data_IF_414489314382
#
_entry.id   IF_414489314382
#
_cell.length_a   1.000
_cell.length_b   1.000
_cell.length_c   1.000
_cell.angle_alpha   90.00
_cell.angle_beta   90.00
_cell.angle_gamma   90.00
#
_symmetry.space_group_name_H-M   'P 1'
#
loop_
_entity.id
_entity.type
_entity.pdbx_description
1 polymer ?
#
# COMPACT_ATOMS: atom_id res chain seq x y z
N UNK A 1 5.11 -35.44 0.38
CA UNK A 1 6.69 -34.94 0.56
C UNK A 1 6.77 -34.10 1.86
N UNK A 2 6.33 -34.53 3.76
CA UNK A 2 5.96 -33.81 4.64
C UNK A 2 6.27 -31.94 5.06
N UNK A 3 7.85 -32.37 4.16
CA UNK A 3 8.31 -31.06 4.46
C UNK A 3 8.15 -30.02 3.33
N UNK A 4 7.58 -30.72 2.03
CA UNK A 4 7.60 -29.62 1.24
C UNK A 4 5.89 -28.87 1.26
N UNK A 5 5.03 -29.57 1.87
CA UNK A 5 3.49 -29.20 2.45
C UNK A 5 3.86 -28.21 3.81
N UNK A 6 4.77 -28.61 4.61
CA UNK A 6 4.44 -27.63 5.86
C UNK A 6 5.69 -26.32 5.48
N UNK A 7 6.52 -26.19 3.81
CA UNK A 7 7.00 -25.11 3.68
C UNK A 7 6.28 -24.46 3.30
N UNK A 8 5.81 -24.72 2.26
CA UNK A 8 4.03 -24.12 1.35
C UNK A 8 3.65 -23.51 2.60
N UNK A 9 3.19 -24.08 3.66
CA UNK A 9 1.80 -24.17 4.69
C UNK A 9 2.58 -22.05 5.48
N UNK A 10 3.91 -22.48 5.78
CA UNK A 10 4.74 -21.17 6.41
C UNK A 10 4.60 -20.37 5.61
N UNK A 11 5.32 -20.11 4.45
CA UNK A 11 5.25 -19.23 3.30
C UNK A 11 3.45 -18.81 3.58
N UNK A 12 2.32 -19.06 3.23
CA UNK A 12 1.18 -19.13 3.04
C UNK A 12 0.53 -18.13 4.33
N UNK A 13 1.17 -18.87 5.71
CA UNK A 13 0.97 -17.80 6.75
C UNK A 13 1.75 -16.78 7.06
N UNK A 14 3.06 -16.76 6.56
CA UNK A 14 3.90 -15.63 6.31
C UNK A 14 3.46 -14.31 5.63
N UNK A 15 2.81 -15.00 4.76
CA UNK A 15 2.25 -14.03 3.67
C UNK A 15 0.69 -12.98 4.14
N UNK A 16 0.46 -13.91 4.95
CA UNK A 16 -1.13 -13.39 5.70
C UNK A 16 -0.79 -12.08 6.96
N UNK A 17 0.76 -12.12 6.74
CA UNK A 17 1.19 -10.73 7.87
C UNK A 17 0.40 -9.63 7.76
N UNK A 18 0.27 -9.33 6.37
CA UNK A 18 -0.61 -7.81 5.76
C UNK A 18 -1.65 -7.68 6.53
N UNK A 19 -2.70 -8.68 6.39
CA UNK A 19 -3.67 -8.36 7.58
C UNK A 19 -3.64 -7.44 8.88
N UNK A 20 -2.38 -8.00 9.49
CA UNK A 20 -2.45 -7.52 11.61
C UNK A 20 -1.08 -6.16 10.67
N UNK A 21 -0.49 -6.00 9.64
CA UNK A 21 -0.12 -4.63 9.08
C UNK A 21 -1.10 -3.62 8.88
N UNK A 22 -2.16 -3.95 7.91
CA UNK A 22 -2.71 -2.53 7.17
C UNK A 22 -3.81 -2.69 8.56
N UNK A 23 -4.46 -3.04 8.81
CA UNK A 23 -5.41 -3.40 10.42
C UNK A 23 -5.23 -2.23 11.87
N UNK A 24 -3.76 -1.89 11.59
CA UNK A 24 -3.74 -0.63 12.22
C UNK A 24 -3.30 0.73 11.19
N UNK A 25 -3.05 0.42 9.83
CA UNK A 25 -2.51 1.90 9.22
C UNK A 25 -4.01 2.19 8.95
N UNK A 26 -5.10 1.21 8.71
CA UNK A 26 -6.64 1.85 8.27
C UNK A 26 -7.14 2.35 9.20
N UNK A 27 -6.91 2.02 10.68
CA UNK A 27 -7.30 2.69 11.75
C UNK A 27 -6.97 4.24 12.06
N UNK A 28 -5.71 4.25 11.69
CA UNK A 28 -4.91 5.23 11.63
C UNK A 28 -5.70 6.30 10.50
N UNK A 29 -5.35 5.76 9.39
CA UNK A 29 -4.80 7.21 8.41
C UNK A 29 -6.25 6.63 7.45
N UNK A 30 -7.17 5.45 7.21
CA UNK A 30 -8.00 4.69 6.42
C UNK A 30 -8.96 5.79 5.86
N UNK A 31 -9.95 6.71 7.45
CA UNK A 31 -10.54 7.64 7.00
C UNK A 31 -10.80 8.74 6.66
N UNK A 32 -9.37 9.30 6.98
CA UNK A 32 -8.78 10.66 6.32
C UNK A 32 -7.89 10.54 5.32
N UNK A 33 -7.61 9.04 4.24
CA UNK A 33 -6.72 9.21 2.93
C UNK A 33 -8.13 9.48 1.96
N UNK A 34 -7.99 10.83 1.12
CA UNK A 34 -8.78 11.10 0.27
C UNK A 34 -10.07 11.85 0.87
N UNK A 35 -10.05 11.97 2.28
CA UNK A 35 -11.14 13.44 3.56
C UNK A 35 -11.00 14.92 3.21
N UNK A 36 -11.49 15.52 4.14
CA UNK A 36 -11.52 16.73 3.39
C UNK A 36 -9.95 17.41 3.86
N UNK A 37 -9.42 16.95 5.08
CA UNK A 37 -8.55 17.61 5.76
C UNK A 37 -6.60 17.59 4.52
N UNK A 38 -6.90 15.85 3.62
CA UNK A 38 -6.34 15.46 2.71
C UNK A 38 -6.19 15.97 1.81
N UNK A 39 -7.40 16.53 1.03
CA UNK A 39 -7.31 17.72 0.17
C UNK A 39 -6.87 18.95 0.50
N UNK A 40 -7.43 19.77 1.51
CA UNK A 40 -7.24 20.86 1.65
C UNK A 40 -6.09 21.30 2.45
N UNK A 41 -6.09 20.69 3.59
CA UNK A 41 -4.72 21.19 4.71
C UNK A 41 -3.55 20.61 4.31
N UNK A 42 -3.49 19.36 4.53
CA UNK A 42 -2.29 18.67 4.05
C UNK A 42 -1.27 19.29 3.08
N UNK A 43 -0.28 19.01 2.95
CA UNK A 43 0.48 19.72 2.24
C UNK A 43 2.01 18.86 1.27
N UNK A 44 2.07 18.24 2.01
CA UNK A 44 3.20 16.97 1.17
C UNK A 44 3.10 15.37 1.97
N UNK A 45 1.56 15.11 1.37
CA UNK A 45 1.63 13.60 1.18
C UNK A 45 1.89 13.09 2.75
N UNK A 46 1.31 13.64 3.57
CA UNK A 46 1.79 13.09 5.31
C UNK A 46 1.14 11.83 5.25
N UNK A 47 -0.28 11.30 5.14
CA UNK A 47 -0.66 10.19 5.15
C UNK A 47 0.10 9.16 4.40
N UNK A 48 0.24 9.39 3.09
CA UNK A 48 1.43 8.40 2.23
C UNK A 48 2.36 8.35 3.11
N UNK A 49 3.06 8.65 3.63
CA UNK A 49 4.06 9.22 4.38
C UNK A 49 4.43 8.40 5.66
N UNK A 50 2.98 8.30 6.48
CA UNK A 50 2.64 7.65 7.67
C UNK A 50 2.48 6.02 7.25
N UNK A 51 2.14 5.64 6.17
CA UNK A 51 1.83 4.60 5.65
C UNK A 51 2.76 3.78 5.47
N UNK A 52 4.10 4.27 4.72
CA UNK A 52 5.51 3.96 4.35
C UNK A 52 6.25 4.05 5.81
N UNK A 53 5.96 4.91 6.41
CA UNK A 53 6.70 4.94 7.94
C UNK A 53 6.26 3.52 8.73
N UNK A 54 4.61 3.49 8.58
CA UNK A 54 4.12 2.16 9.82
C UNK A 54 4.90 0.57 8.80
N UNK A 55 5.21 0.60 7.40
CA UNK A 55 5.39 -0.25 6.64
C UNK A 55 6.71 -0.37 7.41
N UNK A 56 7.80 0.43 7.06
CA UNK A 56 9.08 0.25 7.33
C UNK A 56 9.31 -0.43 9.28
N UNK A 57 8.38 0.09 10.14
CA UNK A 57 8.56 -0.63 11.35
C UNK A 57 8.11 -1.69 11.21
N UNK A 58 6.95 -2.09 10.83
CA UNK A 58 6.92 -3.73 10.06
C UNK A 58 7.90 -4.36 9.44
N UNK A 59 8.54 -3.98 8.58
CA UNK A 59 9.96 -4.37 8.12
C UNK A 59 10.82 -5.17 9.26
N UNK A 60 11.08 -4.05 9.83
CA UNK A 60 12.05 -4.62 10.86
C UNK A 60 11.73 -5.97 11.69
N UNK A 61 10.41 -5.90 12.15
CA UNK A 61 9.76 -7.32 12.97
C UNK A 61 9.88 -8.68 11.66
N UNK A 62 9.20 -8.33 10.81
CA UNK A 62 9.73 -9.25 9.62
C UNK A 62 11.12 -9.71 9.53
N UNK A 63 11.76 -8.84 9.28
CA UNK A 63 13.24 -9.72 9.14
C UNK A 63 13.86 -10.41 10.36
N UNK A 64 13.19 -9.92 11.26
CA UNK A 64 14.13 -10.41 12.83
C UNK A 64 13.04 -11.73 12.88
N UNK A 65 11.79 -11.86 12.62
CA UNK A 65 11.45 -13.36 12.75
C UNK A 65 11.15 -14.35 11.73
N UNK A 66 11.35 -13.90 10.40
CA UNK A 66 11.50 -14.76 9.11
C UNK A 66 12.27 -14.63 8.65
N UNK A 67 12.96 -16.03 7.91
CA UNK A 67 14.20 -16.41 7.15
C UNK A 67 13.84 -15.57 5.83
N UNK A 68 15.11 -15.25 5.03
CA UNK A 68 14.92 -14.43 4.07
C UNK A 68 13.89 -14.86 2.78
N UNK A 69 13.68 -15.93 2.71
CA UNK A 69 12.85 -16.24 1.57
C UNK A 69 11.12 -16.39 1.93
N UNK A 70 11.25 -16.21 3.04
CA UNK A 70 9.73 -15.95 3.95
C UNK A 70 9.57 -14.41 3.27
N UNK A 71 10.77 -13.62 4.16
CA UNK A 71 11.07 -12.23 4.25
C UNK A 71 10.78 -11.81 2.61
N UNK A 72 10.96 -12.32 1.58
CA UNK A 72 10.51 -11.64 0.23
C UNK A 72 9.19 -11.94 -0.13
N UNK A 73 8.70 -13.23 0.17
CA UNK A 73 7.65 -13.53 0.28
C UNK A 73 6.07 -12.75 0.48
N UNK A 74 6.49 -12.71 1.96
CA UNK A 74 5.88 -11.40 2.59
C UNK A 74 5.79 -10.06 2.16
N UNK A 75 7.09 -10.04 1.47
CA UNK A 75 7.17 -8.10 1.12
C UNK A 75 6.47 -8.04 -0.03
N UNK A 76 6.52 -9.23 -1.20
CA UNK A 76 5.80 -9.00 -2.05
C UNK A 76 4.43 -9.17 -2.04
N UNK A 77 3.52 -9.78 -0.97
CA UNK A 77 2.20 -9.67 -0.45
C UNK A 77 2.18 -8.49 0.34
N UNK A 78 2.80 -7.45 0.83
CA UNK A 78 2.87 -6.60 1.57
C UNK A 78 2.25 -5.00 0.11
N UNK A 79 3.29 -5.49 -0.77
CA UNK A 79 3.39 -4.78 -2.05
C UNK A 79 2.04 -4.62 -2.63
N UNK A 80 1.42 -5.65 -2.86
CA UNK A 80 0.40 -5.39 -3.27
C UNK A 80 -1.23 -5.42 -2.45
N UNK A 81 -1.04 -5.55 -1.00
CA UNK A 81 -2.09 -5.01 -0.20
C UNK A 81 -1.99 -3.75 -0.23
N UNK A 82 -0.84 -3.23 -0.19
CA UNK A 82 -0.74 -1.58 -0.20
C UNK A 82 -1.32 -0.84 -1.15
N UNK A 83 -1.26 -1.65 -2.41
CA UNK A 83 -2.40 -0.93 -3.72
C UNK A 83 -3.29 -1.08 -3.05
N UNK A 84 -3.91 -2.59 -2.86
CA UNK A 84 -5.75 -2.71 -2.39
C UNK A 84 -6.08 -1.74 -1.39
N UNK A 85 -5.58 -1.38 -0.15
CA UNK A 85 -5.64 -0.84 0.54
C UNK A 85 -5.96 1.00 -0.09
N UNK A 86 -4.74 1.34 -0.40
CA UNK A 86 -4.63 2.69 -1.45
C UNK A 86 -6.52 2.89 -2.43
N UNK A 87 -6.42 1.76 -2.98
CA UNK A 87 -7.57 1.94 -4.25
C UNK A 87 -9.05 1.43 -2.77
N UNK A 88 -9.21 0.82 -2.30
CA UNK A 88 -9.68 0.76 -0.94
C UNK A 88 -10.66 1.71 -0.93
N UNK A 89 -9.42 2.49 0.06
CA UNK A 89 -9.73 3.84 0.77
C UNK A 89 -10.51 5.18 -0.76
N UNK A 90 -10.02 4.96 -2.11
CA UNK A 90 -10.42 6.05 -3.05
C UNK A 90 -12.18 5.61 -3.29
N UNK A 91 -12.25 4.22 -3.19
CA UNK A 91 -13.57 3.49 -3.88
C UNK A 91 -14.56 4.13 -2.80
N UNK A 92 -13.82 4.29 -1.04
CA UNK A 92 -15.02 4.15 -0.01
C UNK A 92 -15.25 5.95 -0.31
N UNK A 93 -14.47 6.40 -0.41
CA UNK A 93 -14.54 7.70 -0.65
C UNK A 93 -15.31 8.16 -2.35
N UNK A 94 -15.48 7.86 -3.02
CA UNK A 94 -16.20 7.74 -4.47
C UNK A 94 -18.12 6.82 -3.92
N UNK A 95 -17.16 5.94 -2.63
CA UNK A 95 -19.07 5.64 -2.17
C UNK A 95 -20.01 6.79 -1.64
N UNK A 96 -18.54 7.59 -0.92
CA UNK A 96 -19.57 8.60 -0.05
C UNK A 96 -20.04 9.20 -0.63
N UNK A 97 -19.49 9.92 -1.84
CA UNK A 97 -19.82 10.64 -2.67
C UNK A 97 -21.19 10.69 -3.75
N UNK A 98 -22.82 10.91 -2.82
CA UNK A 98 -24.02 10.47 -3.49
C UNK A 98 -24.20 11.24 -4.88
N UNK A 99 -23.34 11.12 -5.83
CA UNK A 99 -23.84 11.84 -7.10
C UNK A 99 -22.59 11.42 -8.01
N UNK A 100 -23.45 10.93 -8.74
CA UNK A 100 -22.45 10.37 -10.11
C UNK A 100 -22.01 12.12 -11.36
N UNK A 101 -22.70 12.70 -11.01
CA UNK A 101 -22.65 14.10 -11.67
C UNK A 101 -21.79 15.40 -11.91
N UNK A 102 -21.09 14.88 -10.45
CA UNK A 102 -20.22 16.11 -10.01
C UNK A 102 -19.04 15.03 -9.31
N UNK A 103 -17.94 15.56 -9.51
CA UNK A 103 -16.46 15.41 -9.21
C UNK A 103 -16.70 15.17 -7.75
N UNK A 104 -16.40 13.73 -7.33
CA UNK A 104 -15.94 13.20 -5.96
C UNK A 104 -15.01 14.51 -5.10
N UNK A 105 -13.84 15.44 -5.51
CA UNK A 105 -13.62 15.97 -5.10
C UNK A 105 -13.31 17.06 -5.24
N UNK A 106 -13.32 18.52 -4.90
CA UNK A 106 -13.38 19.94 -4.98
C UNK A 106 -12.56 20.17 -5.50
N UNK A 107 -10.98 20.00 -6.17
CA UNK A 107 -10.65 20.13 -6.53
C UNK A 107 -9.57 19.15 -7.43
N UNK A 108 -10.09 18.45 -8.70
CA UNK A 108 -9.49 17.35 -9.37
C UNK A 108 -7.92 17.85 -9.77
N UNK A 109 -7.66 18.47 -10.28
CA UNK A 109 -5.80 19.15 -10.46
C UNK A 109 -5.14 18.53 -9.16
N UNK A 110 -5.79 19.75 -8.12
CA UNK A 110 -4.95 19.57 -6.82
C UNK A 110 -4.99 17.69 -6.17
N UNK A 111 -6.18 17.23 -6.28
CA UNK A 111 -6.46 15.99 -6.02
C UNK A 111 -5.56 15.06 -6.42
N UNK A 112 -5.31 15.00 -8.10
CA UNK A 112 -4.57 14.48 -8.95
C UNK A 112 -3.06 14.04 -8.96
N UNK A 113 -2.92 15.81 -8.59
CA UNK A 113 -0.89 15.97 -8.49
C UNK A 113 -1.09 15.23 -6.84
N UNK A 114 -1.75 15.48 -6.08
CA UNK A 114 -1.60 14.57 -4.67
C UNK A 114 -1.82 13.21 -4.57
N UNK A 115 -2.50 12.29 -5.75
CA UNK A 115 -2.63 11.03 -5.54
C UNK A 115 -1.20 10.38 -6.34
N UNK A 116 -0.63 11.34 -7.37
CA UNK A 116 0.11 10.75 -7.90
C UNK A 116 1.58 10.77 -7.11
N UNK A 117 1.46 12.04 -6.21
CA UNK A 117 2.47 12.40 -4.98
C UNK A 117 2.76 11.14 -3.91
N UNK A 118 1.13 10.92 -3.72
CA UNK A 118 1.23 9.52 -2.77
C UNK A 118 1.70 7.90 -3.26
N UNK A 119 1.30 7.59 -4.48
CA UNK A 119 1.66 6.48 -5.28
C UNK A 119 3.18 6.52 -5.44
N UNK A 120 3.85 7.63 -5.91
CA UNK A 120 4.96 8.04 -6.11
C UNK A 120 6.09 7.65 -4.76
N UNK A 121 5.74 8.56 -3.36
CA UNK A 121 6.44 7.52 -2.21
C UNK A 121 5.81 5.76 -2.00
N UNK A 122 4.80 5.69 -2.16
CA UNK A 122 4.63 4.06 -1.99
C UNK A 122 5.95 3.47 -3.19
N UNK A 123 5.46 3.61 -3.81
CA UNK A 123 6.82 2.95 -4.75
C UNK A 123 8.10 2.74 -4.29
N UNK A 124 8.54 4.11 -4.48
CA UNK A 124 9.89 4.85 -3.71
C UNK A 124 10.53 3.89 -2.43
N UNK A 125 9.33 3.31 -1.51
CA UNK A 125 9.81 3.03 -0.81
C UNK A 125 10.14 1.28 -1.02
N UNK A 126 9.11 0.69 -2.13
CA UNK A 126 9.40 -0.95 -2.42
C UNK A 126 10.47 -0.74 -3.48
N UNK A 127 10.90 0.17 -4.36
CA UNK A 127 11.56 0.28 -5.09
C UNK A 127 13.10 0.47 -4.28
N UNK A 128 13.41 0.83 -3.02
CA UNK A 128 14.77 0.99 -2.55
C UNK A 128 14.75 -0.54 -1.68
N UNK A 129 13.89 -1.51 -1.89
CA UNK A 129 13.88 -2.57 -1.29
C UNK A 129 14.45 -3.60 -2.50
N UNK A 130 14.58 -3.43 -3.51
CA UNK A 130 14.91 -4.02 -4.72
C UNK A 130 16.17 -5.00 -5.27
N UNK A 131 16.95 -3.93 -4.22
CA UNK A 131 18.14 -4.25 -4.63
C UNK A 131 18.54 -5.94 -3.25
N UNK A 132 17.92 -5.89 -2.59
CA UNK A 132 17.70 -6.81 -1.64
C UNK A 132 16.83 -7.96 -1.85
N UNK A 133 16.13 -7.30 -2.95
CA UNK A 133 14.79 -8.64 -3.29
C UNK A 133 14.66 -8.48 -4.72
N UNK A 134 15.36 -8.77 -5.85
CA UNK A 134 15.32 -8.52 -6.96
C UNK A 134 13.76 -8.93 -7.83
N UNK A 135 13.39 -9.71 -7.41
CA UNK A 135 11.75 -10.66 -7.84
C UNK A 135 10.75 -9.49 -7.37
N UNK A 136 11.11 -7.97 -6.69
CA UNK A 136 10.18 -7.17 -6.29
C UNK A 136 9.27 -6.76 -7.54
N UNK A 137 10.88 -6.27 -8.00
CA UNK A 137 10.57 -5.25 -9.22
C UNK A 137 9.37 -5.04 -9.80
N UNK A 138 9.77 -6.72 -10.35
CA UNK A 138 8.04 -7.38 -11.09
C UNK A 138 6.68 -6.87 -10.74
N UNK A 139 6.92 -7.49 -8.92
CA UNK A 139 5.70 -7.37 -8.42
C UNK A 139 4.92 -5.21 -8.56
N UNK A 140 5.87 -4.82 -8.54
CA UNK A 140 6.31 -3.10 -8.08
C UNK A 140 5.46 -3.13 -9.82
N UNK A 141 5.95 -3.26 -10.72
CA UNK A 141 5.94 -2.97 -12.25
C UNK A 141 4.20 -3.43 -11.78
N UNK A 142 3.63 -4.66 -11.88
CA UNK A 142 2.47 -4.95 -11.78
C UNK A 142 1.48 -4.39 -10.77
N UNK A 143 1.65 -4.16 -10.14
CA UNK A 143 0.75 -3.61 -8.91
C UNK A 143 0.41 -2.46 -9.39
N UNK A 144 1.71 -1.56 -8.96
CA UNK A 144 1.26 -0.24 -9.59
C UNK A 144 0.64 0.53 -10.68
N UNK A 145 1.11 -0.45 -11.81
CA UNK A 145 0.26 -0.10 -13.02
C UNK A 145 -1.24 0.09 -13.19
N UNK A 146 -1.49 -0.21 -11.35
CA UNK A 146 -3.35 -0.59 -11.52
C UNK A 146 -3.67 0.88 -11.01
N UNK A 147 -2.65 1.55 -10.47
CA UNK A 147 -2.66 2.52 -9.61
C UNK A 147 -2.39 3.88 -10.74
N UNK A 148 -1.84 3.62 -11.52
CA UNK A 148 -1.25 4.76 -12.75
C UNK A 148 -2.46 4.79 -13.80
N UNK A 149 -2.85 3.73 -13.94
CA UNK A 149 -4.05 3.41 -14.82
C UNK A 149 -5.53 3.90 -13.87
N UNK A 150 -5.66 3.83 -12.93
CA UNK A 150 -6.75 4.85 -12.34
C UNK A 150 -6.12 6.29 -12.20
N UNK A 151 -5.36 6.71 -12.31
CA UNK A 151 -4.95 8.16 -12.29
C UNK A 151 -4.83 8.91 -13.37
N UNK A 152 -5.31 7.91 -14.86
CA UNK A 152 -5.42 8.53 -16.27
C UNK A 152 -6.93 8.94 -16.31
#
# INVERSE_FOLDING_TARGET
DLIALYSSDAVYAAQSAHFYIFEPIGEAIGEDLFGAEWEEELTDNELALTLVRTLEDFMGDIEQFLEDFMVKKTVDAIASASVIFYVRCLLLKAESHNSVKVSCFNDNAKALERISGDIQIMRDYFEELVPNMPALGRVIEQEFEILTTIHE
#
